data_IF_007539021160
#
_entry.id   IF_007539021160
#
_cell.length_a   1.000
_cell.length_b   1.000
_cell.length_c   1.000
_cell.angle_alpha   90.00
_cell.angle_beta   90.00
_cell.angle_gamma   90.00
#
_symmetry.space_group_name_H-M   'P 1'
#
loop_
_entity.id
_entity.type
_entity.pdbx_description
1 polymer ?
#
# COMPACT_ATOMS: atom_id res chain seq x y z
N UNK A 1 -5.55 0.81 17.91
CA UNK A 1 -5.70 1.99 17.26
C UNK A 1 -6.32 2.69 16.32
N UNK A 2 -7.04 3.71 16.42
CA UNK A 2 -7.91 4.02 15.50
C UNK A 2 -6.84 5.14 14.75
N UNK A 3 -6.58 5.07 13.24
CA UNK A 3 -6.35 5.40 12.47
C UNK A 3 -6.82 7.30 12.53
N UNK A 4 -5.06 7.81 12.50
CA UNK A 4 -5.44 9.21 12.26
C UNK A 4 -5.73 9.58 10.38
N UNK A 5 -6.71 10.02 10.36
CA UNK A 5 -7.14 10.17 8.68
C UNK A 5 -6.28 11.53 8.72
N UNK A 6 -5.27 11.76 8.42
CA UNK A 6 -4.37 13.19 7.82
C UNK A 6 -5.31 14.18 7.53
N UNK A 7 -5.81 13.45 6.26
CA UNK A 7 -6.67 14.51 6.01
C UNK A 7 -8.00 15.66 6.31
N UNK A 8 -8.77 14.19 7.27
CA UNK A 8 -9.80 14.86 7.85
C UNK A 8 -9.24 15.31 9.35
N UNK A 9 -8.16 15.10 9.66
CA UNK A 9 -7.54 15.32 10.83
C UNK A 9 -7.30 16.95 10.71
N UNK A 10 -6.24 17.74 9.25
CA UNK A 10 -6.13 18.76 9.19
C UNK A 10 -7.67 19.67 8.60
N UNK A 11 -8.33 18.98 7.90
CA UNK A 11 -9.69 19.63 7.87
C UNK A 11 -10.67 20.00 9.44
N UNK A 12 -9.94 19.68 9.97
CA UNK A 12 -10.54 20.33 11.45
C UNK A 12 -9.45 20.46 12.28
N UNK A 13 -7.91 20.88 12.29
CA UNK A 13 -7.02 21.27 12.97
C UNK A 13 -7.30 22.43 13.62
N UNK A 14 -7.40 23.04 14.48
CA UNK A 14 -7.67 24.58 14.96
C UNK A 14 -6.34 24.55 15.89
N UNK A 15 -5.69 25.28 15.65
CA UNK A 15 -4.06 26.07 16.28
C UNK A 15 -4.59 26.15 17.43
N UNK A 16 -5.75 27.18 18.12
CA UNK A 16 -5.81 27.21 19.42
C UNK A 16 -6.07 26.04 20.17
N UNK A 17 -6.04 24.73 20.14
CA UNK A 17 -6.69 23.71 20.37
C UNK A 17 -5.05 23.24 20.81
N UNK A 18 -4.92 22.74 21.88
CA UNK A 18 -3.37 22.22 22.53
C UNK A 18 -3.53 21.11 22.08
N UNK A 19 -4.70 20.05 22.17
CA UNK A 19 -4.06 18.63 21.62
C UNK A 19 -4.27 18.80 19.99
N UNK A 20 -4.50 19.39 19.12
CA UNK A 20 -4.78 19.69 17.99
C UNK A 20 -2.79 19.90 17.58
N UNK A 21 -2.00 20.66 18.29
CA UNK A 21 -0.60 21.20 18.82
C UNK A 21 0.03 20.25 18.65
N UNK A 22 -0.23 19.44 19.55
CA UNK A 22 0.67 18.17 20.12
C UNK A 22 0.64 17.05 19.67
N UNK A 23 -0.53 16.58 18.67
CA UNK A 23 -1.03 16.03 17.30
C UNK A 23 -0.24 16.36 16.38
N UNK A 24 0.01 17.68 15.91
CA UNK A 24 1.06 18.03 15.04
C UNK A 24 2.38 17.83 15.10
N UNK A 25 3.03 18.02 16.33
CA UNK A 25 4.04 17.92 16.39
C UNK A 25 4.66 16.69 16.57
N UNK A 26 3.84 15.86 17.25
CA UNK A 26 4.03 14.56 17.23
C UNK A 26 3.96 13.37 15.86
N UNK A 27 3.33 14.18 15.22
CA UNK A 27 3.44 13.82 13.52
C UNK A 27 4.40 14.47 13.00
N UNK A 28 5.16 15.20 13.19
CA UNK A 28 6.86 15.84 12.68
C UNK A 28 7.78 14.76 13.48
N UNK A 29 7.57 14.58 14.88
CA UNK A 29 8.77 14.29 15.50
C UNK A 29 8.64 12.56 14.88
N UNK A 30 7.83 12.05 14.34
CA UNK A 30 7.13 10.26 14.01
C UNK A 30 7.16 9.89 12.39
N UNK A 31 7.35 11.15 11.94
CA UNK A 31 6.87 10.90 10.63
C UNK A 31 8.66 10.57 9.86
N UNK A 32 8.44 9.86 8.55
CA UNK A 32 9.64 10.25 7.48
C UNK A 32 9.64 11.18 7.43
N UNK A 33 11.04 12.43 6.89
CA UNK A 33 10.96 13.27 6.34
C UNK A 33 10.26 13.70 4.79
N UNK A 34 9.93 12.47 3.97
CA UNK A 34 9.23 12.55 2.96
C UNK A 34 7.77 12.46 3.12
N UNK A 35 7.54 12.16 4.14
CA UNK A 35 5.96 12.72 4.55
C UNK A 35 5.67 13.55 5.30
N UNK A 36 6.49 14.23 5.93
CA UNK A 36 6.48 15.73 6.50
C UNK A 36 6.08 16.75 5.39
N UNK A 37 7.16 16.18 4.54
CA UNK A 37 6.84 17.59 3.27
C UNK A 37 5.45 17.49 2.60
N UNK A 38 4.32 16.64 2.59
CA UNK A 38 3.72 16.31 2.25
C UNK A 38 2.28 16.73 3.42
N UNK A 39 2.87 16.92 4.46
CA UNK A 39 2.20 17.29 5.32
C UNK A 39 2.30 18.52 6.13
N UNK A 40 3.71 19.14 5.80
CA UNK A 40 3.78 20.36 5.96
C UNK A 40 2.59 21.29 5.33
N UNK A 41 2.38 20.93 3.88
CA UNK A 41 1.57 21.63 3.11
C UNK A 41 0.84 21.41 3.13
N UNK A 42 -0.06 20.39 4.22
CA UNK A 42 -1.62 20.63 4.41
C UNK A 42 -1.68 21.31 5.87
N UNK A 43 -0.38 21.03 6.57
CA UNK A 43 -0.34 21.82 7.95
C UNK A 43 -0.75 23.58 7.66
N UNK A 44 0.11 23.99 6.46
CA UNK A 44 0.46 25.00 6.12
C UNK A 44 -1.17 25.54 5.59
N UNK A 45 -1.72 25.12 4.63
CA UNK A 45 -2.96 25.41 4.20
C UNK A 45 -3.53 25.49 5.13
N UNK A 46 -4.00 24.69 6.08
CA UNK A 46 -4.89 24.87 7.15
C UNK A 46 -4.53 25.55 8.36
N UNK A 47 -3.03 26.09 8.63
CA UNK A 47 -3.30 26.80 9.58
C UNK A 47 -3.25 28.25 9.02
N UNK A 48 -4.11 28.90 7.78
CA UNK A 48 -4.48 29.72 7.71
C UNK A 48 -3.28 30.61 7.00
N UNK A 49 -2.26 30.45 6.63
CA UNK A 49 -1.08 31.15 6.20
C UNK A 49 -1.65 31.25 4.57
N UNK A 50 -2.50 32.24 4.52
CA UNK A 50 -2.56 32.89 3.14
C UNK A 50 -1.40 33.17 2.42
N UNK A 51 -0.67 32.88 1.50
CA UNK A 51 -0.23 33.33 1.04
C UNK A 51 1.34 33.06 0.02
N UNK A 52 0.79 31.28 -0.48
CA UNK A 52 1.54 31.23 -2.10
C UNK A 52 0.68 31.09 -2.36
N UNK A 53 0.44 31.16 -3.72
CA UNK A 53 -0.46 30.44 -4.73
C UNK A 53 0.67 29.31 -5.02
N UNK A 54 0.05 28.40 -4.44
CA UNK A 54 0.43 27.17 -5.33
C UNK A 54 0.02 26.89 -6.53
N UNK A 55 0.20 27.71 -7.57
CA UNK A 55 0.56 26.94 -9.15
C UNK A 55 0.08 25.80 -8.99
N UNK A 56 -0.61 25.41 -9.27
CA UNK A 56 -1.29 23.80 -9.76
C UNK A 56 -0.27 24.16 -11.06
N UNK A 57 0.68 22.97 -10.74
CA UNK A 57 1.59 22.63 -11.61
C UNK A 57 0.32 21.81 -12.50
N UNK A 58 -0.03 21.87 -13.70
CA UNK A 58 -0.69 21.04 -14.24
C UNK A 58 0.37 19.95 -14.62
N UNK A 59 0.35 18.81 -13.88
CA UNK A 59 0.90 17.43 -14.48
C UNK A 59 0.51 17.16 -15.90
N UNK A 60 1.83 17.88 -16.75
CA UNK A 60 1.82 17.22 -18.22
C UNK A 60 1.92 15.99 -18.11
N UNK A 61 1.68 15.33 -18.99
CA UNK A 61 1.98 13.57 -19.04
C UNK A 61 3.46 13.42 -19.43
N UNK A 62 4.04 13.65 -18.11
CA UNK A 62 5.41 13.12 -18.18
C UNK A 62 5.39 11.63 -18.83
N UNK A 63 6.12 11.39 -20.31
CA UNK A 63 6.85 10.45 -20.45
C UNK A 63 6.99 9.64 -19.70
N UNK A 64 7.33 8.30 -20.28
CA UNK A 64 7.72 7.11 -18.94
C UNK A 64 9.16 7.43 -18.90
N UNK A 65 9.80 7.99 -17.88
CA UNK A 65 11.39 8.03 -17.43
C UNK A 65 11.59 6.67 -17.14
N UNK A 66 12.65 5.78 -17.72
CA UNK A 66 12.93 4.81 -17.83
C UNK A 66 14.26 4.78 -16.33
N UNK A 67 14.02 3.74 -15.59
CA UNK A 67 15.27 3.59 -14.59
C UNK A 67 14.97 4.18 -13.20
N UNK A 68 13.99 4.30 -12.66
CA UNK A 68 14.05 4.94 -11.08
C UNK A 68 13.64 3.66 -10.12
N UNK A 69 13.64 4.02 -9.14
CA UNK A 69 13.36 2.80 -8.03
C UNK A 69 11.77 2.68 -7.85
N UNK A 70 10.97 2.23 -8.72
CA UNK A 70 9.22 1.98 -9.35
C UNK A 70 9.01 1.45 -8.65
N UNK A 71 8.82 1.52 -7.32
CA UNK A 71 8.24 0.78 -5.69
C UNK A 71 6.76 1.54 -6.00
N UNK A 72 5.22 0.80 -6.29
CA UNK A 72 3.98 1.13 -6.47
C UNK A 72 3.71 1.46 -4.90
N UNK A 73 3.45 3.03 -4.33
CA UNK A 73 3.89 3.77 -3.00
C UNK A 73 2.32 3.45 -2.11
N UNK A 74 0.82 3.42 -3.83
CA UNK A 74 -0.26 3.40 -3.04
C UNK A 74 -0.44 1.87 -3.12
N UNK A 75 0.46 0.89 -3.65
CA UNK A 75 0.34 -0.92 -3.12
C UNK A 75 0.76 -0.83 -1.99
N UNK A 76 1.98 0.03 -1.21
CA UNK A 76 2.51 -0.62 -0.04
C UNK A 76 1.66 0.25 0.72
N UNK A 77 0.93 1.40 0.69
CA UNK A 77 -0.11 2.04 1.57
C UNK A 77 -1.62 0.89 1.66
N UNK A 78 -2.36 0.58 0.69
CA UNK A 78 -3.48 -0.76 0.80
C UNK A 78 -2.33 -2.41 1.76
N UNK A 79 -1.19 -2.39 1.21
CA UNK A 79 -0.81 -3.79 2.27
C UNK A 79 -0.95 -3.15 3.55
N UNK A 80 -0.19 -2.28 3.78
CA UNK A 80 -0.33 -1.69 5.06
C UNK A 80 -2.07 -1.31 5.60
N UNK A 81 -2.70 -1.49 4.80
CA UNK A 81 -4.19 -1.28 5.44
C UNK A 81 -4.76 -2.63 5.52
N UNK A 82 -4.26 -3.69 5.06
CA UNK A 82 -5.09 -4.52 5.31
C UNK A 82 -4.26 -5.53 5.90
N UNK A 83 -2.93 -5.44 5.83
CA UNK A 83 -2.47 -6.58 6.99
C UNK A 83 -2.05 -6.29 8.14
N UNK A 84 -1.89 -7.14 9.28
CA UNK A 84 -1.73 -6.37 10.05
C UNK A 84 -0.07 -6.19 10.95
N UNK A 85 0.43 -5.24 11.45
CA UNK A 85 1.46 -4.90 11.69
C UNK A 85 2.06 -5.66 12.86
N UNK A 86 2.91 -6.84 12.79
CA UNK A 86 3.21 -7.36 14.38
C UNK A 86 4.84 -7.08 14.51
N UNK A 87 4.91 -6.30 15.36
CA UNK A 87 6.42 -6.05 15.53
C UNK A 87 7.38 -6.96 16.92
N UNK A 88 6.71 -7.87 17.32
CA UNK A 88 6.63 -8.97 18.03
C UNK A 88 7.08 -10.25 16.74
N UNK A 89 7.46 -11.45 16.67
CA UNK A 89 7.57 -12.52 16.02
C UNK A 89 6.62 -13.95 16.36
N UNK A 90 5.61 -14.31 15.67
CA UNK A 90 4.47 -15.30 15.54
C UNK A 90 4.62 -16.18 14.97
N UNK A 91 3.78 -17.43 15.45
CA UNK A 91 3.88 -18.45 14.48
C UNK A 91 2.83 -18.28 13.45
N UNK A 92 2.80 -19.39 12.09
CA UNK A 92 1.70 -18.96 11.33
C UNK A 92 0.64 -19.41 11.78
N UNK A 93 -0.27 -18.61 11.83
CA UNK A 93 -1.52 -18.98 12.43
C UNK A 93 -2.45 -20.09 11.68
N UNK A 94 -2.12 -20.31 10.22
CA UNK A 94 -2.48 -21.81 9.83
C UNK A 94 -1.82 -22.82 10.68
N UNK A 95 -0.46 -22.95 10.47
CA UNK A 95 0.30 -24.28 10.81
C UNK A 95 -0.25 -24.47 12.63
N UNK A 96 0.10 -22.89 12.96
CA UNK A 96 0.42 -22.97 14.52
C UNK A 96 1.88 -23.04 14.83
N UNK A 97 3.08 -23.16 13.68
CA UNK A 97 4.35 -23.12 13.91
C UNK A 97 4.73 -22.66 12.66
N UNK A 98 5.86 -23.37 11.81
CA UNK A 98 6.72 -22.39 10.74
C UNK A 98 5.72 -22.23 9.45
N UNK A 99 6.21 -21.07 8.82
CA UNK A 99 7.12 -20.30 9.25
C UNK A 99 7.05 -19.79 9.95
N UNK A 100 7.86 -18.89 11.03
CA UNK A 100 7.55 -17.24 11.81
C UNK A 100 7.36 -16.15 10.58
N UNK A 101 6.31 -15.80 11.46
CA UNK A 101 6.24 -14.03 11.08
C UNK A 101 6.48 -13.00 11.92
N UNK A 102 6.51 -12.12 11.44
CA UNK A 102 7.01 -10.76 11.59
C UNK A 102 6.50 -9.59 11.10
N UNK A 103 6.36 -8.69 11.11
CA UNK A 103 6.37 -7.01 10.26
C UNK A 103 5.03 -7.15 10.30
N UNK A 104 5.16 -7.09 8.77
CA UNK A 104 3.66 -7.20 7.36
C UNK A 104 3.29 -8.77 7.04
N UNK A 105 4.12 -9.28 7.97
CA UNK A 105 3.56 -10.91 7.27
C UNK A 105 4.68 -11.24 6.72
N UNK A 106 6.18 -10.72 6.98
CA UNK A 106 7.59 -11.30 6.34
C UNK A 106 7.96 -12.42 6.97
N UNK A 107 8.36 -13.26 6.48
CA UNK A 107 8.84 -14.49 6.96
C UNK A 107 10.31 -14.49 6.74
N UNK A 108 11.33 -13.69 6.23
CA UNK A 108 12.43 -13.87 6.23
C UNK A 108 13.05 -12.50 6.56
N UNK A 109 14.29 -12.35 6.46
CA UNK A 109 15.64 -11.61 7.23
C UNK A 109 15.50 -11.24 5.98
N UNK A 110 16.60 -9.53 5.77
CA UNK A 110 16.92 -9.30 5.13
C UNK A 110 18.34 -10.30 4.08
N UNK A 111 18.98 -11.20 5.13
CA UNK A 111 19.77 -11.44 4.51
C UNK A 111 19.51 -13.26 4.08
N UNK A 112 17.79 -13.27 4.21
CA UNK A 112 17.03 -14.58 3.72
C UNK A 112 17.08 -15.81 4.92
N UNK A 113 17.74 -15.75 5.70
CA UNK A 113 17.61 -15.87 7.27
C UNK A 113 15.91 -15.64 7.63
N UNK A 114 15.80 -17.22 8.66
CA UNK A 114 14.41 -17.51 9.30
C UNK A 114 14.20 -16.29 10.11
N UNK A 115 12.84 -15.86 10.81
CA UNK A 115 12.63 -15.43 12.00
C UNK A 115 12.65 -16.48 13.41
N UNK A 116 12.78 -16.59 14.19
CA UNK A 116 12.50 -17.34 15.35
C UNK A 116 11.67 -16.35 16.39
N UNK A 117 10.67 -17.35 17.22
CA UNK A 117 10.13 -17.10 18.23
C UNK A 117 11.10 -16.20 19.51
N UNK A 118 10.19 -14.93 19.53
CA UNK A 118 11.13 -14.28 20.83
C UNK A 118 11.64 -12.73 19.47
N UNK A 119 12.01 -12.80 18.34
CA UNK A 119 12.34 -11.90 17.54
C UNK A 119 11.83 -10.67 17.50
N UNK A 120 12.21 -9.35 18.03
CA UNK A 120 11.17 -8.37 17.66
C UNK A 120 12.19 -7.17 16.18
N UNK A 121 11.27 -6.61 16.17
CA UNK A 121 11.94 -5.55 15.28
C UNK A 121 11.10 -4.10 15.42
N UNK A 122 11.56 -2.91 15.09
CA UNK A 122 11.17 -1.60 14.90
C UNK A 122 10.32 -1.17 13.79
N UNK A 123 8.90 -0.54 13.57
CA UNK A 123 8.07 0.00 12.44
C UNK A 123 9.02 0.22 11.91
N UNK A 124 10.44 0.67 11.51
CA UNK A 124 11.03 1.51 10.19
C UNK A 124 11.62 0.16 10.01
N UNK A 125 11.91 -1.37 10.68
CA UNK A 125 12.42 -2.16 10.07
C UNK A 125 11.19 -3.29 9.30
N UNK A 126 10.52 -3.13 9.86
CA UNK A 126 9.38 -3.63 9.45
C UNK A 126 8.26 -3.35 8.26
N UNK A 127 8.86 -2.10 7.67
CA UNK A 127 8.44 -0.82 6.39
C UNK A 127 9.55 -1.64 5.50
N UNK A 128 10.87 -1.65 6.15
CA UNK A 128 12.19 -1.51 4.76
C UNK A 128 11.97 -3.70 4.73
N UNK A 129 11.41 -4.08 5.36
CA UNK A 129 11.27 -5.40 5.24
C UNK A 129 10.42 -5.50 4.32
N UNK A 130 8.92 -5.23 4.20
CA UNK A 130 7.61 -5.06 3.11
C UNK A 130 8.17 -4.49 2.00
N UNK A 131 8.95 -3.49 1.95
CA UNK A 131 9.60 -2.83 0.78
C UNK A 131 10.55 -3.92 0.04
N UNK A 132 11.72 -4.72 0.87
CA UNK A 132 12.69 -5.05 0.24
C UNK A 132 11.64 -6.34 -0.64
N UNK A 133 10.37 -7.30 0.37
CA UNK A 133 9.88 -8.26 0.25
C UNK A 133 8.91 -7.90 -1.33
N UNK A 134 8.70 -7.42 -1.50
CA UNK A 134 7.77 -6.64 -2.74
C UNK A 134 8.59 -6.33 -3.99
N UNK A 135 10.23 -5.63 -3.74
CA UNK A 135 10.50 -5.68 -4.83
C UNK A 135 11.35 -6.87 -5.37
N UNK A 136 11.70 -7.82 -4.50
CA UNK A 136 12.25 -8.97 -4.42
C UNK A 136 11.17 -10.39 -5.20
N UNK A 137 9.67 -10.31 -4.64
CA UNK A 137 9.19 -11.62 -4.82
C UNK A 137 7.96 -11.30 -5.95
N UNK A 138 7.07 -9.68 -5.73
CA UNK A 138 6.02 -9.74 -6.29
C UNK A 138 6.25 -8.72 -7.50
N UNK A 139 7.45 -7.50 -7.38
CA UNK A 139 6.99 -6.72 -8.65
C UNK A 139 8.10 -7.39 -9.98
N UNK A 140 8.87 -8.65 -9.82
CA UNK A 140 9.22 -8.93 -11.31
C UNK A 140 8.42 -9.89 -11.56
N UNK A 141 7.40 -10.62 -11.34
CA UNK A 141 6.37 -10.95 -11.92
C UNK A 141 5.24 -9.96 -12.65
N UNK A 142 4.97 -8.77 -11.67
CA UNK A 142 3.79 -7.82 -12.01
C UNK A 142 4.59 -7.28 -13.20
N UNK A 143 5.75 -6.71 -13.54
CA UNK A 143 6.09 -5.85 -14.46
C UNK A 143 6.52 -6.97 -15.44
N UNK A 144 5.67 -7.78 -15.89
CA UNK A 144 5.62 -9.18 -17.23
C UNK A 144 3.95 -8.95 -17.28
N UNK A 145 3.62 -8.13 -16.69
CA UNK A 145 1.85 -7.78 -16.91
C UNK A 145 1.99 -6.50 -18.14
N UNK A 146 0.93 -7.39 -19.21
CA UNK A 146 1.25 -6.31 -20.73
C UNK A 146 0.49 -4.90 -20.16
N UNK A 147 1.27 -4.03 -20.41
CA UNK A 147 1.29 -2.47 -20.54
C UNK A 147 1.76 -1.84 -18.52
N UNK A 148 2.27 -2.50 -18.36
CA UNK A 148 2.39 -1.86 -17.11
C UNK A 148 3.29 -0.48 -16.68
N UNK A 149 3.62 -0.67 -17.72
CA UNK A 149 4.44 1.07 -17.83
C UNK A 149 3.35 2.05 -18.32
N UNK A 150 2.41 1.61 -18.53
CA UNK A 150 1.42 2.93 -18.93
C UNK A 150 0.84 3.13 -18.00
N UNK A 151 0.66 2.31 -16.97
CA UNK A 151 -0.10 1.60 -15.50
C UNK A 151 0.29 3.01 -14.73
N UNK A 152 -0.53 4.07 -14.07
CA UNK A 152 -0.21 4.82 -13.09
C UNK A 152 0.33 4.15 -12.01
N UNK A 153 1.29 4.88 -10.87
CA UNK A 153 1.29 4.54 -9.42
C UNK A 153 -0.15 3.67 -8.59
N UNK A 154 -1.96 4.22 -8.71
CA UNK A 154 -2.85 3.48 -8.54
C UNK A 154 -2.92 2.43 -8.62
N UNK A 155 -3.14 1.77 -10.28
CA UNK A 155 -2.98 1.32 -11.12
C UNK A 155 -1.97 -0.18 -10.79
N UNK A 156 -0.66 0.29 -10.55
CA UNK A 156 -0.01 -0.62 -9.91
C UNK A 156 0.05 -0.84 -8.69
N UNK A 157 0.06 -0.30 -7.56
CA UNK A 157 -0.43 -0.61 -6.48
C UNK A 157 -1.69 -1.37 -6.36
N UNK A 158 -2.42 -1.41 -6.95
CA UNK A 158 -4.15 -2.09 -7.26
C UNK A 158 -3.10 -3.50 -7.32
N UNK A 159 -2.67 -3.82 -8.14
CA UNK A 159 -1.99 -4.96 -8.65
C UNK A 159 -0.92 -6.00 -7.70
N UNK A 160 -0.14 -4.89 -7.17
CA UNK A 160 0.42 -5.19 -5.52
C UNK A 160 0.09 -5.62 -4.30
N UNK A 161 -1.36 -4.84 -4.46
CA UNK A 161 -1.92 -5.04 -3.10
C UNK A 161 -2.62 -6.21 -3.33
N UNK A 162 -3.04 -7.05 -4.60
CA UNK A 162 -3.89 -8.12 -5.14
C UNK A 162 -2.90 -9.25 -5.03
N UNK A 163 -1.21 -9.34 -5.66
CA UNK A 163 -0.43 -10.03 -5.89
C UNK A 163 0.06 -10.54 -4.18
N UNK A 164 0.28 -9.64 -3.18
CA UNK A 164 0.13 -9.77 -2.17
C UNK A 164 -0.40 -10.80 -1.16
N UNK A 165 -1.35 -10.36 -1.54
CA UNK A 165 -2.72 -11.13 -0.53
C UNK A 165 -2.76 -12.75 -1.78
N UNK A 166 -2.99 -12.62 -3.10
CA UNK A 166 -2.85 -14.28 -3.47
C UNK A 166 -1.86 -14.45 -4.29
N UNK A 167 -0.78 -13.69 -4.17
CA UNK A 167 0.23 -14.61 -4.73
C UNK A 167 0.58 -13.95 -6.09
N UNK A 168 2.17 -13.81 -6.28
CA UNK A 168 2.74 -13.01 -7.31
C UNK A 168 2.27 -13.69 -9.09
N UNK A 169 1.78 -15.01 -8.91
CA UNK A 169 1.80 -15.88 -10.59
C UNK A 169 0.65 -15.51 -10.64
N UNK A 170 -0.59 -14.67 -10.16
CA UNK A 170 -1.52 -14.82 -10.41
C UNK A 170 -1.77 -14.60 -12.20
N UNK A 171 -1.15 -13.44 -12.35
CA UNK A 171 -1.26 -12.90 -14.01
C UNK A 171 -1.00 -14.76 -14.93
N UNK A 172 -2.00 -15.13 -15.41
CA UNK A 172 -1.98 -16.33 -16.43
C UNK A 172 -1.95 -17.21 -15.21
N UNK A 173 -2.74 -17.63 -14.22
CA UNK A 173 -2.82 -18.45 -13.30
C UNK A 173 -4.06 -19.01 -13.68
N UNK A 174 -4.58 -20.68 -13.72
CA UNK A 174 -5.72 -20.96 -13.64
C UNK A 174 -6.40 -20.63 -13.22
N UNK A 175 -7.13 -20.06 -12.03
CA UNK A 175 -8.03 -19.68 -11.26
C UNK A 175 -8.29 -18.20 -11.90
N UNK A 176 -7.38 -17.50 -12.57
CA UNK A 176 -7.43 -15.69 -12.90
C UNK A 176 -7.72 -15.58 -14.04
N UNK A 177 -8.56 -16.06 -14.93
CA UNK A 177 -8.90 -16.05 -16.12
C UNK A 177 -9.30 -15.19 -16.24
N UNK A 178 -10.01 -13.80 -15.49
CA UNK A 178 -10.80 -12.67 -15.80
C UNK A 178 -10.49 -11.78 -15.73
N UNK A 179 -9.32 -11.69 -14.53
CA UNK A 179 -8.43 -10.59 -14.86
C UNK A 179 -6.90 -10.70 -15.40
N UNK A 180 -6.40 -12.03 -15.76
CA UNK A 180 -5.31 -11.58 -16.98
C UNK A 180 -6.04 -11.46 -18.50
N UNK A 181 -6.61 -12.15 -18.59
CA UNK A 181 -7.85 -11.39 -19.83
C UNK A 181 -8.36 -9.94 -19.65
N UNK A 182 -8.49 -9.58 -18.59
CA UNK A 182 -9.22 -8.27 -18.89
C UNK A 182 -7.75 -6.86 -18.77
N UNK A 183 -6.55 -7.51 -18.04
CA UNK A 183 -5.33 -6.79 -18.44
C UNK A 183 -4.39 -7.07 -19.68
N UNK A 184 -4.38 -8.01 -20.24
CA UNK A 184 -4.09 -8.17 -21.08
C UNK A 184 -4.64 -7.36 -22.60
N UNK A 185 -6.10 -7.32 -22.04
CA UNK A 185 -6.42 -6.85 -23.61
C UNK A 185 -6.51 -4.93 -23.33
N UNK A 186 -6.32 -4.63 -22.06
CA UNK A 186 -6.56 -3.16 -21.73
C UNK A 186 -8.17 -2.75 -21.83
N UNK A 187 -8.60 -3.71 -20.94
CA UNK A 187 -9.80 -3.73 -20.42
C UNK A 187 -9.89 -2.90 -19.07
N UNK A 188 -9.60 -1.40 -18.71
CA UNK A 188 -9.06 -0.61 -18.00
C UNK A 188 -10.46 -0.38 -16.91
N UNK A 189 -11.33 0.08 -17.18
CA UNK A 189 -12.68 0.09 -17.18
C UNK A 189 -13.00 -1.20 -15.92
N UNK A 190 -12.91 -2.44 -16.47
CA UNK A 190 -13.44 -3.59 -16.25
C UNK A 190 -12.82 -3.87 -14.99
N UNK A 191 -11.28 -3.61 -15.07
CA UNK A 191 -10.38 -4.48 -14.13
C UNK A 191 -10.89 -4.19 -11.92
N UNK A 192 -11.90 -2.83 -11.83
CA UNK A 192 -11.87 -3.46 -10.46
C UNK A 192 -13.11 -4.24 -10.44
N UNK A 193 -14.21 -4.92 -11.11
CA UNK A 193 -14.77 -5.30 -10.94
C UNK A 193 -14.48 -6.79 -11.34
N UNK A 194 -13.37 -6.93 -12.21
CA UNK A 194 -12.74 -8.37 -12.17
C UNK A 194 -11.71 -8.69 -10.53
N UNK A 195 -11.02 -7.54 -10.03
CA UNK A 195 -10.60 -7.77 -8.87
C UNK A 195 -11.83 -8.36 -7.86
N UNK A 196 -13.05 -7.51 -7.57
CA UNK A 196 -13.46 -7.97 -6.84
C UNK A 196 -14.34 -9.58 -7.41
N UNK A 197 -14.09 -10.19 -8.19
CA UNK A 197 -14.73 -11.48 -7.81
C UNK A 197 -13.31 -12.44 -7.03
N UNK A 198 -12.20 -11.94 -6.56
CA UNK A 198 -11.69 -12.61 -5.80
C UNK A 198 -11.68 -12.67 -4.38
N UNK A 199 -12.84 -11.94 -3.81
CA UNK A 199 -13.24 -11.69 -2.74
C UNK A 199 -13.73 -13.62 -1.68
N UNK A 200 -13.70 -14.25 -2.32
CA UNK A 200 -13.97 -15.82 -1.58
C UNK A 200 -15.41 -15.67 -0.90
N UNK A 201 -16.33 -15.96 -2.33
CA UNK A 201 -17.57 -15.77 -1.51
C UNK A 201 -18.43 -16.79 -1.06
N UNK A 202 -19.27 -16.61 0.12
CA UNK A 202 -19.69 -17.63 1.28
C UNK A 202 -18.76 -18.17 1.88
N UNK A 203 -18.03 -17.38 2.13
CA UNK A 203 -16.73 -17.84 3.18
C UNK A 203 -16.74 -16.96 4.47
N UNK A 204 -16.46 -17.51 5.60
CA UNK A 204 -15.86 -16.54 6.71
C UNK A 204 -15.02 -15.09 6.25
N UNK A 205 -14.31 -15.20 5.51
CA UNK A 205 -13.46 -14.15 5.38
C UNK A 205 -14.16 -13.28 4.46
N UNK A 206 -14.92 -13.25 3.54
CA UNK A 206 -15.56 -12.79 2.37
C UNK A 206 -15.51 -11.23 3.02
N UNK A 207 -16.57 -11.00 3.75
CA UNK A 207 -16.51 -9.46 4.20
C UNK A 207 -15.09 -8.55 4.09
N UNK A 208 -14.02 -9.08 5.17
CA UNK A 208 -12.86 -8.52 4.39
C UNK A 208 -12.14 -8.65 3.73
N UNK A 209 -11.80 -9.57 2.33
CA UNK A 209 -11.77 -9.79 1.23
C UNK A 209 -12.25 -8.72 0.36
N UNK A 210 -13.51 -8.15 0.52
CA UNK A 210 -14.49 -7.93 -0.46
C UNK A 210 -13.94 -6.01 -0.10
N UNK A 211 -13.97 -5.76 1.01
CA UNK A 211 -13.39 -4.34 1.84
C UNK A 211 -11.91 -4.39 1.05
N UNK A 212 -11.13 -4.90 0.83
CA UNK A 212 -9.70 -4.84 0.35
C UNK A 212 -10.09 -5.02 -1.25
N UNK A 213 -10.41 -5.76 -1.91
CA UNK A 213 -10.82 -5.27 -3.55
C UNK A 213 -11.42 -4.14 -3.84
N UNK A 214 -12.29 -3.88 -2.89
CA UNK A 214 -13.07 -2.33 -2.87
C UNK A 214 -11.83 -1.37 -2.97
N UNK A 215 -10.80 -1.29 -2.16
CA UNK A 215 -9.99 -0.30 -2.25
C UNK A 215 -9.00 -0.63 -3.16
N UNK A 216 -8.58 -1.50 -3.79
CA UNK A 216 -7.99 -1.70 -4.80
C UNK A 216 -8.49 -1.16 -6.14
N UNK A 217 -9.81 -1.68 -6.53
CA UNK A 217 -10.59 -0.96 -6.98
C UNK A 217 -10.85 0.31 -7.22
N UNK A 218 -10.81 0.94 -6.36
CA UNK A 218 -10.93 2.88 -6.30
C UNK A 218 -9.64 3.24 -6.62
N UNK A 219 -8.52 2.54 -6.17
CA UNK A 219 -6.85 2.73 -6.36
C UNK A 219 -6.79 3.04 -7.72
N UNK A 220 -7.01 1.91 -8.12
CA UNK A 220 -7.32 1.62 -9.68
C UNK A 220 -7.93 2.77 -10.52
N UNK A 221 -9.16 2.98 -10.38
CA UNK A 221 -9.77 4.24 -10.61
C UNK A 221 -8.80 5.61 -10.63
N UNK A 222 -8.73 6.15 -9.25
CA UNK A 222 -8.30 7.26 -9.22
C UNK A 222 -6.67 7.50 -9.98
N UNK A 223 -5.87 6.62 -10.72
CA UNK A 223 -4.98 6.39 -11.76
C UNK A 223 -5.48 6.40 -12.76
#
# INVERSE_FOLDING_TARGET
MARIDLHNFFKFYDEKNPNHIKAVQWLEDNLPVKYLDDTVDWAEIYRGKKGSAVTAVAASPTAPVAGGDDMPMMGLKLIKEFEGCHLKAYPDPLSGGLPITIGWGTTRKKDGSPFHMGDTITQQEADELLITQCKNQFLPSLRKIPHWNEMSDGKRGALLSFAYNLGAGFYGGDNFNTITRTLKNKEWDKVPDALYLYRNPGSNVESGLARRRKAEGESWKRG
#
